data_IF_346103244620
#
_entry.id   IF_346103244620
#
_cell.length_a   1.000
_cell.length_b   1.000
_cell.length_c   1.000
_cell.angle_alpha   90.00
_cell.angle_beta   90.00
_cell.angle_gamma   90.00
#
_symmetry.space_group_name_H-M   'P 1'
#
loop_
_entity.id
_entity.type
_entity.pdbx_description
1 polymer ?
#
# COMPACT_ATOMS: atom_id res chain seq x y z
N UNK A 1 -13.27 18.39 -4.08
CA UNK A 1 -12.79 16.94 -3.71
C UNK A 1 -11.79 16.78 -4.84
N UNK A 2 -10.51 16.23 -4.91
CA UNK A 2 -9.18 15.99 -5.64
C UNK A 2 -9.29 15.34 -6.84
N UNK A 3 -8.70 15.34 -7.47
CA UNK A 3 -8.56 14.74 -8.53
C UNK A 3 -6.76 13.35 -8.71
N UNK A 4 -6.75 12.08 -8.73
CA UNK A 4 -5.71 11.57 -8.99
C UNK A 4 -5.85 10.68 -10.14
N UNK A 5 -4.82 10.80 -11.10
CA UNK A 5 -4.17 9.94 -12.23
C UNK A 5 -2.67 8.98 -11.50
N UNK A 6 -3.27 7.86 -12.42
CA UNK A 6 -2.10 6.93 -12.57
C UNK A 6 -1.65 7.60 -13.59
N UNK A 7 -0.47 7.29 -13.70
CA UNK A 7 0.05 7.49 -15.57
C UNK A 7 1.46 6.48 -15.27
N UNK A 8 0.73 5.51 -16.43
CA UNK A 8 2.06 4.66 -16.95
C UNK A 8 3.24 5.47 -17.71
N UNK A 9 4.30 4.91 -16.98
CA UNK A 9 5.99 5.34 -17.44
C UNK A 9 5.94 4.92 -19.00
N UNK A 10 6.49 4.94 -19.21
CA UNK A 10 6.57 4.60 -21.39
C UNK A 10 8.42 4.79 -21.77
N UNK A 11 9.01 5.11 -20.59
CA UNK A 11 10.58 5.61 -20.70
C UNK A 11 10.77 6.97 -20.98
N UNK A 12 11.91 7.74 -20.42
CA UNK A 12 11.79 9.04 -20.50
C UNK A 12 11.12 9.81 -20.23
N UNK A 13 10.15 11.00 -20.76
CA UNK A 13 9.45 11.87 -19.89
C UNK A 13 8.27 11.49 -20.53
N UNK A 14 8.15 10.14 -21.02
CA UNK A 14 6.82 9.76 -21.96
C UNK A 14 5.94 8.70 -20.94
N UNK A 15 4.80 9.30 -20.85
CA UNK A 15 3.69 8.96 -19.72
C UNK A 15 1.95 8.72 -20.75
N UNK A 16 1.36 7.74 -20.39
CA UNK A 16 -0.44 6.98 -20.77
C UNK A 16 -0.50 7.21 -19.48
N UNK A 17 -2.12 8.28 -19.82
CA UNK A 17 -3.02 7.94 -18.26
C UNK A 17 -3.37 6.22 -18.34
N UNK A 18 -3.24 5.81 -17.28
CA UNK A 18 -3.67 4.53 -16.87
C UNK A 18 -5.22 4.71 -16.01
N UNK A 19 -5.05 5.72 -14.75
CA UNK A 19 -6.31 5.00 -14.35
C UNK A 19 -6.57 6.57 -13.75
N UNK A 20 -7.73 7.17 -13.53
CA UNK A 20 -8.33 8.35 -13.29
C UNK A 20 -9.46 8.02 -12.21
N UNK A 21 -9.03 9.27 -11.34
CA UNK A 21 -10.43 9.07 -10.19
C UNK A 21 -10.76 10.36 -9.93
N UNK A 22 -12.17 10.65 -10.74
CA UNK A 22 -12.57 12.42 -10.43
C UNK A 22 -12.60 12.83 -9.33
N UNK A 23 -12.89 12.32 -8.35
CA UNK A 23 -13.41 11.99 -6.89
C UNK A 23 -12.96 11.22 -5.98
N UNK A 24 -11.95 11.96 -5.33
CA UNK A 24 -10.91 11.01 -4.08
C UNK A 24 -10.81 12.49 -2.89
N UNK A 25 -10.77 11.54 -1.71
CA UNK A 25 -10.36 12.38 -0.40
C UNK A 25 -8.76 12.55 -0.83
N UNK A 26 -8.39 13.45 0.32
CA UNK A 26 -6.88 13.88 0.26
C UNK A 26 -6.48 12.83 1.07
N UNK A 27 -6.63 11.72 2.50
CA UNK A 27 -6.15 11.14 3.09
C UNK A 27 -5.95 9.81 2.11
N UNK A 28 -6.87 9.59 1.36
CA UNK A 28 -6.74 8.40 0.37
C UNK A 28 -5.66 8.48 -0.38
N UNK A 29 -5.60 9.97 -1.13
CA UNK A 29 -4.56 10.02 -1.87
C UNK A 29 -2.92 9.81 -1.11
N UNK A 30 -2.80 10.73 -0.50
CA UNK A 30 -1.71 10.23 0.79
C UNK A 30 -1.18 8.89 0.76
N UNK A 31 -2.42 8.29 1.96
CA UNK A 31 -1.58 6.34 1.51
C UNK A 31 -1.22 5.90 0.57
N UNK A 32 -1.99 6.32 -0.42
CA UNK A 32 -1.64 5.84 -1.77
C UNK A 32 -0.32 6.07 -2.66
N UNK A 33 -0.14 7.23 -2.09
CA UNK A 33 1.55 7.84 -2.19
C UNK A 33 2.37 7.13 -1.53
N UNK A 34 2.00 7.06 -0.31
CA UNK A 34 3.14 6.10 0.62
C UNK A 34 2.80 4.49 0.30
N UNK A 35 2.41 4.05 -0.60
CA UNK A 35 2.54 2.74 -1.13
C UNK A 35 3.66 2.67 -2.40
N UNK A 36 4.54 1.47 -2.05
CA UNK A 36 5.30 1.47 -3.24
C UNK A 36 4.43 0.67 -4.16
N UNK A 37 3.90 -0.20 -4.19
CA UNK A 37 2.87 -0.68 -5.31
C UNK A 37 1.36 -0.28 -5.11
N UNK A 38 0.73 -0.93 -6.45
CA UNK A 38 -0.36 -0.52 -7.18
C UNK A 38 -0.90 -1.32 -7.63
N UNK A 39 -2.17 -2.37 -7.09
CA UNK A 39 -2.97 -3.52 -7.64
C UNK A 39 -4.27 -3.31 -8.56
N UNK A 40 -4.57 -3.79 -9.76
CA UNK A 40 -5.42 -3.06 -9.84
C UNK A 40 -5.38 -3.98 -11.84
N UNK A 41 -7.20 -5.00 -11.84
CA UNK A 41 -7.07 -5.92 -12.16
C UNK A 41 -6.43 -6.57 -13.12
N UNK A 42 -5.71 -7.40 -12.04
CA UNK A 42 -4.43 -8.59 -11.85
C UNK A 42 -2.83 -7.84 -12.10
N UNK A 43 -2.88 -6.82 -12.29
CA UNK A 43 -1.51 -6.14 -12.50
C UNK A 43 -1.15 -5.26 -11.45
N UNK A 44 0.24 -5.52 -11.01
CA UNK A 44 0.83 -4.88 -10.43
C UNK A 44 1.73 -3.94 -10.92
N UNK A 45 1.62 -2.90 -9.94
CA UNK A 45 2.50 -1.59 -10.74
C UNK A 45 3.10 -1.07 -9.64
N UNK A 46 4.56 -0.52 -10.06
CA UNK A 46 5.38 -0.13 -8.73
C UNK A 46 5.52 1.13 -8.91
N UNK A 47 5.44 1.81 -7.96
CA UNK A 47 5.15 3.97 -7.91
C UNK A 47 6.66 4.07 -8.41
N UNK A 48 7.01 4.59 -9.38
CA UNK A 48 7.95 5.39 -9.92
C UNK A 48 8.41 7.12 -8.64
N UNK A 49 7.61 7.53 -9.07
CA UNK A 49 7.37 9.29 -8.89
C UNK A 49 6.21 9.68 -8.70
N UNK A 50 5.93 10.91 -8.11
CA UNK A 50 4.60 11.27 -8.20
C UNK A 50 4.69 13.00 -8.10
N UNK A 51 3.74 14.14 -8.71
CA UNK A 51 3.78 14.79 -9.05
C UNK A 51 2.57 15.84 -7.97
N UNK A 52 2.36 16.98 -7.72
CA UNK A 52 1.32 17.70 -8.11
C UNK A 52 1.05 18.73 -8.90
N UNK A 53 0.08 18.45 -9.71
CA UNK A 53 0.15 19.58 -11.02
C UNK A 53 -1.22 19.84 -11.14
N UNK A 54 -1.38 21.28 -10.93
CA UNK A 54 -2.38 22.50 -11.20
C UNK A 54 -3.61 22.22 -10.01
N UNK A 55 -4.21 21.19 -10.80
CA UNK A 55 -5.80 20.45 -10.34
C UNK A 55 -5.64 19.37 -10.27
N UNK A 56 -4.87 18.51 -9.90
CA UNK A 56 -4.73 17.18 -9.97
C UNK A 56 -3.54 16.34 -8.88
N UNK A 57 -3.32 15.03 -8.61
CA UNK A 57 -2.46 14.53 -8.22
C UNK A 57 -2.16 13.34 -9.01
N UNK A 58 -0.36 13.23 -9.07
CA UNK A 58 -0.60 12.26 -10.14
C UNK A 58 0.82 11.08 -9.51
N UNK A 59 0.73 9.96 -9.14
CA UNK A 59 1.19 8.51 -9.22
C UNK A 59 1.87 8.05 -10.47
N UNK A 60 3.04 8.37 -10.99
CA UNK A 60 3.38 7.73 -11.91
C UNK A 60 3.76 6.39 -11.52
N UNK A 61 3.61 5.50 -12.27
CA UNK A 61 4.28 4.28 -12.34
C UNK A 61 4.85 3.34 -13.46
N UNK A 62 5.52 2.40 -13.40
CA UNK A 62 5.86 1.02 -14.17
C UNK A 62 5.00 -0.16 -13.92
N UNK A 63 5.02 -0.93 -14.95
CA UNK A 63 4.17 -2.49 -14.97
C UNK A 63 5.61 -3.15 -14.18
N UNK A 64 4.76 -3.94 -12.82
CA UNK A 64 6.01 -4.65 -12.19
C UNK A 64 5.66 -5.99 -12.57
N UNK A 65 4.23 -6.49 -12.17
CA UNK A 65 4.53 -8.03 -12.68
C UNK A 65 2.60 -8.02 -12.84
N UNK A 66 2.49 -9.19 -13.55
CA UNK A 66 0.83 -9.68 -14.12
C UNK A 66 0.39 -11.06 -13.73
N UNK A 67 -0.37 -11.11 -12.56
CA UNK A 67 -1.11 -12.58 -12.14
C UNK A 67 -2.57 -12.63 -12.65
N UNK A 68 -3.40 -12.75 -12.06
CA UNK A 68 -4.88 -12.88 -11.51
C UNK A 68 -5.80 -12.33 -10.82
N UNK A 69 -6.68 -11.24 -11.51
CA UNK A 69 -7.76 -10.78 -10.45
C UNK A 69 -7.78 -11.56 -9.19
N UNK A 70 -7.65 -11.10 -8.03
CA UNK A 70 -8.11 -11.33 -6.89
C UNK A 70 -9.90 -11.37 -6.48
N UNK A 71 -9.75 -12.18 -5.95
CA UNK A 71 -11.70 -12.14 -5.29
C UNK A 71 -11.59 -10.87 -4.23
N UNK A 72 -12.50 -9.72 -4.10
CA UNK A 72 -12.65 -9.04 -2.97
C UNK A 72 -12.74 -9.20 -1.57
N UNK A 73 -11.59 -8.79 -0.56
CA UNK A 73 -12.05 -9.00 0.80
C UNK A 73 -13.34 -8.76 1.38
N UNK A 74 -14.37 -9.33 2.03
CA UNK A 74 -15.34 -9.17 2.80
C UNK A 74 -14.72 -8.41 4.14
N UNK A 75 -14.82 -7.20 4.31
CA UNK A 75 -15.18 -6.27 4.90
C UNK A 75 -15.71 -5.08 5.20
N UNK A 76 -16.08 -4.77 6.40
CA UNK A 76 -16.97 -3.36 6.78
C UNK A 76 -16.08 -2.08 6.86
N UNK A 77 -14.98 -2.34 6.62
CA UNK A 77 -14.02 -1.09 6.68
C UNK A 77 -12.63 -1.25 5.43
N UNK A 78 -11.57 -0.05 6.02
CA UNK A 78 -10.22 -0.67 5.44
C UNK A 78 -9.49 -1.41 6.38
N UNK A 79 -8.90 -2.73 5.50
CA UNK A 79 -8.15 -3.57 6.01
C UNK A 79 -6.96 -3.69 5.30
N UNK A 80 -5.94 -3.57 6.32
CA UNK A 80 -4.39 -3.76 6.21
C UNK A 80 -4.21 -5.34 6.80
N UNK A 81 -3.32 -5.91 6.17
CA UNK A 81 -2.53 -7.02 6.04
C UNK A 81 -1.52 -6.68 6.02
N UNK A 82 -0.49 -6.69 7.11
CA UNK A 82 0.39 -7.06 7.89
C UNK A 82 1.48 -8.54 7.48
N UNK A 83 2.06 -8.35 6.15
CA UNK A 83 2.68 -9.89 6.08
C UNK A 83 4.38 -9.71 5.88
N UNK A 84 4.95 -10.51 6.71
CA UNK A 84 6.86 -11.08 6.44
C UNK A 84 6.53 -10.75 4.72
N UNK A 85 7.97 -10.54 4.79
CA UNK A 85 8.36 -10.01 3.12
C UNK A 85 9.04 -11.63 3.32
N UNK A 86 8.75 -12.74 2.49
CA UNK A 86 8.92 -14.03 2.83
C UNK A 86 8.62 -14.82 1.50
N UNK A 87 9.25 -14.53 0.38
CA UNK A 87 8.86 -15.08 -0.99
C UNK A 87 8.95 -16.41 -1.08
N UNK A 88 9.55 -17.52 -0.29
CA UNK A 88 9.55 -18.53 -0.10
C UNK A 88 8.71 -19.29 0.40
N UNK A 89 8.11 -18.93 1.69
CA UNK A 89 6.60 -18.92 2.57
C UNK A 89 4.82 -18.31 2.11
N UNK A 90 5.09 -17.31 0.75
CA UNK A 90 4.22 -16.66 0.40
C UNK A 90 3.84 -15.38 0.92
N UNK A 91 4.91 -14.93 1.37
CA UNK A 91 4.46 -13.36 2.23
C UNK A 91 3.55 -13.78 3.38
N UNK A 92 3.67 -14.53 4.37
CA UNK A 92 2.52 -15.05 5.40
C UNK A 92 1.97 -13.66 5.97
N UNK A 93 0.90 -13.73 6.48
CA UNK A 93 0.10 -12.93 6.77
C UNK A 93 0.53 -12.95 8.64
N UNK A 94 1.27 -12.07 9.18
CA UNK A 94 1.68 -11.95 10.16
C UNK A 94 0.24 -10.87 11.45
N UNK A 95 -0.51 -10.29 10.81
CA UNK A 95 -1.74 -9.64 11.29
C UNK A 95 -2.51 -9.05 10.49
N UNK A 96 -4.22 -8.85 10.42
CA UNK A 96 -5.05 -8.30 9.61
C UNK A 96 -5.60 -7.44 10.88
N UNK A 97 -5.55 -6.05 10.61
CA UNK A 97 -6.50 -5.04 11.20
C UNK A 97 -7.42 -4.46 9.96
N UNK A 98 -8.15 -3.52 10.47
CA UNK A 98 -9.60 -3.20 10.25
C UNK A 98 -9.25 -1.43 10.86
N UNK A 99 -9.41 -0.56 9.43
CA UNK A 99 -9.53 0.87 10.09
C UNK A 99 -10.86 1.64 9.59
N UNK A 100 -11.02 2.23 10.23
CA UNK A 100 -12.20 3.41 9.39
C UNK A 100 -11.89 4.50 8.77
N UNK A 101 -10.35 4.74 8.54
CA UNK A 101 -10.04 5.94 7.77
C UNK A 101 -9.01 5.57 6.70
N UNK A 102 -8.51 6.43 5.90
CA UNK A 102 -7.03 6.17 5.15
C UNK A 102 -5.92 6.92 5.93
N UNK A 103 -6.03 7.21 6.55
CA UNK A 103 -5.45 8.39 7.88
C UNK A 103 -4.90 7.32 8.69
N UNK A 104 -5.64 6.55 9.31
CA UNK A 104 -5.30 5.35 9.96
C UNK A 104 -4.71 4.58 9.64
N UNK A 105 -4.76 4.01 8.33
CA UNK A 105 -3.85 2.79 7.49
C UNK A 105 -2.48 3.78 7.17
N UNK A 106 -2.66 5.15 6.80
CA UNK A 106 -1.63 5.94 6.57
C UNK A 106 -0.43 5.54 7.86
N UNK A 107 -1.14 5.60 9.09
CA UNK A 107 0.01 6.00 9.79
C UNK A 107 0.62 4.66 10.17
N UNK A 108 -0.22 3.47 10.13
CA UNK A 108 0.53 2.10 10.09
C UNK A 108 1.54 1.58 8.87
N UNK A 109 1.55 2.30 7.45
CA UNK A 109 2.06 2.43 6.48
C UNK A 109 3.27 2.92 6.50
N UNK A 110 3.24 3.97 6.88
CA UNK A 110 4.40 5.61 7.16
C UNK A 110 4.80 4.85 8.23
N UNK A 111 4.88 4.18 8.87
CA UNK A 111 6.09 4.01 10.17
C UNK A 111 6.85 3.29 9.92
N UNK A 112 7.90 3.28 10.33
CA UNK A 112 9.16 2.65 9.96
C UNK A 112 9.37 1.21 10.96
N UNK A 113 8.85 1.45 11.77
CA UNK A 113 8.97 0.05 12.54
C UNK A 113 7.69 -0.23 13.18
N UNK A 114 6.72 -1.08 13.31
CA UNK A 114 5.64 -1.59 14.00
C UNK A 114 5.67 -2.77 14.63
N UNK A 115 5.03 -2.78 15.71
CA UNK A 115 5.00 -4.30 16.90
C UNK A 115 3.79 -4.86 16.62
N UNK A 116 4.14 -6.15 16.47
CA UNK A 116 2.90 -7.51 16.25
C UNK A 116 3.68 -8.88 17.52
N UNK A 117 2.62 -8.83 18.14
CA UNK A 117 2.97 -10.44 18.96
C UNK A 117 4.69 -10.06 19.68
N UNK A 118 4.44 -8.74 20.18
CA UNK A 118 5.49 -8.26 20.75
C UNK A 118 6.82 -8.47 19.91
N UNK A 119 7.18 -8.66 18.97
CA UNK A 119 7.77 -8.69 17.63
C UNK A 119 8.27 -7.43 17.24
N UNK A 120 9.44 -6.85 17.30
CA UNK A 120 9.39 -5.55 15.99
C UNK A 120 9.97 -5.65 15.08
N UNK A 121 9.16 -5.25 13.40
CA UNK A 121 9.26 -5.29 12.36
C UNK A 121 9.41 -4.12 11.70
N UNK A 122 10.51 -3.78 10.67
CA UNK A 122 10.47 -3.07 9.82
C UNK A 122 10.46 -3.23 9.00
N UNK A 123 9.65 -2.13 8.17
CA UNK A 123 8.96 -1.52 6.89
C UNK A 123 9.59 -2.38 6.23
N UNK A 124 9.51 -2.85 5.09
CA UNK A 124 10.12 -3.18 3.75
C UNK A 124 8.95 -1.99 2.72
N UNK A 125 7.89 -2.59 2.20
CA UNK A 125 7.25 -1.90 1.26
C UNK A 125 5.63 -1.89 1.55
N UNK A 126 4.83 -1.19 1.10
CA UNK A 126 3.71 -1.48 1.13
C UNK A 126 2.50 -1.16 -0.25
N UNK A 127 1.66 -1.70 -0.41
CA UNK A 127 0.99 -2.10 -1.45
C UNK A 127 -0.80 -1.60 -1.54
N UNK A 128 -1.25 -0.67 -2.21
CA UNK A 128 -2.89 -0.60 -1.90
C UNK A 128 -3.35 -1.74 -3.19
N UNK A 129 -3.37 -2.99 -2.85
CA UNK A 129 -4.62 -3.49 -3.83
C UNK A 129 -6.06 -3.57 -3.96
N UNK A 130 -5.94 -2.64 -5.02
CA UNK A 130 -7.53 -2.35 -5.62
C UNK A 130 -8.85 -3.40 -5.90
N UNK A 131 -7.90 -4.62 -6.57
CA UNK A 131 -9.13 -5.12 -6.82
C UNK A 131 -9.41 -6.29 -5.28
N UNK A 132 -8.87 -6.19 -4.48
CA UNK A 132 -9.30 -6.91 -3.19
C UNK A 132 -9.78 -5.80 -1.94
N UNK A 133 -9.62 -4.68 -2.38
CA UNK A 133 -10.00 -3.30 -1.74
C UNK A 133 -8.90 -3.72 -0.28
N UNK A 134 -7.99 -3.99 0.19
CA UNK A 134 -6.94 -4.06 0.92
C UNK A 134 -5.53 -2.86 0.61
N UNK A 135 -5.20 -2.47 2.00
CA UNK A 135 -4.08 -2.12 2.06
C UNK A 135 -2.65 -3.57 2.40
N UNK A 136 -1.71 -3.85 1.83
CA UNK A 136 -1.26 -4.64 2.41
C UNK A 136 0.82 -3.62 2.92
N UNK A 137 1.14 -4.37 4.14
CA UNK A 137 2.19 -3.81 4.75
C UNK A 137 3.06 -5.14 4.93
N UNK A 138 4.13 -5.12 3.97
CA UNK A 138 5.44 -6.03 4.07
C UNK A 138 6.60 -5.36 4.95
N UNK A 139 6.84 -6.64 5.82
CA UNK A 139 7.37 -6.50 6.62
C UNK A 139 8.44 -7.14 7.14
N UNK A 140 10.11 -7.15 7.34
CA UNK A 140 10.90 -8.10 7.89
C UNK A 140 11.01 -7.87 9.25
N UNK A 141 11.15 -8.69 10.26
CA UNK A 141 11.59 -9.08 11.71
C UNK A 141 12.91 -8.70 12.27
N UNK A 142 13.09 -7.58 13.04
CA UNK A 142 14.48 -7.17 12.82
C UNK A 142 15.33 -7.72 14.35
N UNK A 143 14.24 -9.38 14.98
CA UNK A 143 15.13 -9.89 16.11
C UNK A 143 14.89 -9.16 17.53
N UNK A 144 14.29 -7.82 17.11
CA UNK A 144 13.97 -7.79 18.80
C UNK A 144 12.89 -7.83 19.35
N UNK A 145 12.94 -8.26 21.01
CA UNK A 145 11.09 -8.56 20.71
C UNK A 145 10.93 -7.67 22.48
N UNK A 146 10.21 -7.00 22.71
CA UNK A 146 9.32 -6.51 23.87
C UNK A 146 9.19 -7.93 25.34
N UNK A 147 10.32 -6.52 26.17
CA UNK A 147 9.90 -7.58 27.12
C UNK A 147 8.79 -7.84 28.08
N UNK A 148 8.33 -8.92 28.47
CA UNK A 148 6.78 -8.84 29.78
C UNK A 148 6.82 -7.57 30.74
N UNK A 149 5.77 -6.80 30.07
CA UNK A 149 5.85 -5.35 30.98
C UNK A 149 5.44 -3.88 30.29
N UNK A 150 6.56 -3.92 29.33
CA UNK A 150 6.27 -3.08 28.00
C UNK A 150 4.47 -2.98 27.57
N UNK A 151 3.91 -2.02 28.22
CA UNK A 151 2.64 -1.73 27.12
C UNK A 151 3.02 -0.45 26.28
N UNK A 152 1.90 -0.31 25.37
CA UNK A 152 2.17 0.73 24.42
C UNK A 152 1.28 1.38 25.28
#
# INVERSE_FOLDING_TARGET
>A
MNRLEYRLWLGEENYRLLYFYESIDLPQIIARRECEFFVKEGVTYRQVSSALEHDRFVIYVEEYERGRKEAEAESNGLRLEVRELDAENKHPVIATLEFPSHLDVMAYIGSSFTYFHRKEWLRDSAEIDEDRKVYVLYVTATGFVMEEGETN
#
